data_IF_635837850006
#
_entry.id   IF_635837850006
#
_cell.length_a   1.000
_cell.length_b   1.000
_cell.length_c   1.000
_cell.angle_alpha   90.00
_cell.angle_beta   90.00
_cell.angle_gamma   90.00
#
_symmetry.space_group_name_H-M   'P 1'
#
loop_
_entity.id
_entity.type
_entity.pdbx_description
1 polymer ?
#
# COMPACT_ATOMS: atom_id res chain seq x y z
N UNK A 1 13.38 -19.17 20.87
CA UNK A 1 12.78 -17.98 20.26
C UNK A 1 11.66 -17.97 19.68
N UNK A 2 11.61 -18.45 18.45
CA UNK A 2 10.57 -18.02 17.40
C UNK A 2 9.22 -18.40 18.22
N UNK A 3 9.15 -19.56 18.77
CA UNK A 3 7.46 -20.20 19.30
C UNK A 3 7.22 -18.83 20.41
N UNK A 4 8.47 -18.65 21.21
CA UNK A 4 8.05 -17.72 22.24
C UNK A 4 7.23 -16.20 21.42
N UNK A 5 8.50 -15.87 20.47
CA UNK A 5 7.86 -14.68 19.62
C UNK A 5 6.70 -14.68 19.08
N UNK A 6 5.88 -15.65 18.62
CA UNK A 6 4.74 -15.99 18.20
C UNK A 6 3.74 -16.14 18.57
N UNK A 7 3.59 -16.43 20.30
CA UNK A 7 2.95 -16.57 21.46
C UNK A 7 2.76 -15.32 22.32
N UNK A 8 3.79 -14.63 22.11
CA UNK A 8 4.27 -13.12 22.75
C UNK A 8 4.46 -13.54 24.20
N UNK A 9 5.39 -15.06 24.44
CA UNK A 9 5.60 -14.94 25.58
C UNK A 9 6.62 -14.13 26.55
N UNK A 10 6.84 -12.83 26.86
CA UNK A 10 7.86 -11.62 26.69
C UNK A 10 8.78 -12.17 27.93
N UNK A 11 8.85 -12.85 29.25
CA UNK A 11 9.83 -13.38 30.07
C UNK A 11 10.44 -14.55 29.11
N UNK A 12 10.14 -15.60 28.38
CA UNK A 12 10.88 -16.10 27.82
C UNK A 12 11.59 -15.71 26.40
N UNK A 13 11.41 -14.51 26.05
CA UNK A 13 11.86 -14.13 24.78
C UNK A 13 13.53 -12.91 25.67
N UNK A 14 12.94 -12.25 26.78
CA UNK A 14 14.39 -11.54 27.63
C UNK A 14 14.89 -12.64 27.89
N UNK A 15 14.43 -13.64 28.45
CA UNK A 15 15.55 -14.83 29.05
C UNK A 15 16.02 -15.70 28.01
N UNK A 16 15.69 -15.51 26.81
CA UNK A 16 16.74 -16.53 25.50
C UNK A 16 17.63 -14.96 25.13
N UNK A 17 17.42 -13.52 25.24
CA UNK A 17 18.40 -12.65 25.04
C UNK A 17 19.28 -12.60 26.27
N UNK A 18 19.15 -12.22 27.28
CA UNK A 18 19.68 -12.60 28.09
C UNK A 18 20.84 -13.73 28.49
N UNK A 19 20.60 -14.94 27.62
CA UNK A 19 21.59 -16.04 28.15
C UNK A 19 22.49 -15.72 26.28
N UNK A 20 22.33 -14.57 25.91
CA UNK A 20 22.89 -14.67 24.84
C UNK A 20 22.20 -15.95 23.22
N UNK A 21 21.21 -15.78 23.12
CA UNK A 21 20.60 -16.45 21.98
C UNK A 21 20.55 -15.59 21.08
N UNK A 22 20.94 -16.37 19.56
CA UNK A 22 20.86 -15.41 18.41
C UNK A 22 19.68 -15.32 18.37
N UNK A 23 19.38 -13.56 17.66
CA UNK A 23 17.82 -13.17 17.43
C UNK A 23 17.27 -13.18 15.84
N UNK A 24 18.55 -14.10 15.16
CA UNK A 24 18.16 -14.40 13.57
C UNK A 24 18.05 -15.84 13.55
N UNK A 25 17.42 -16.58 14.25
CA UNK A 25 17.75 -18.24 14.34
C UNK A 25 16.22 -18.11 13.59
N UNK A 26 15.65 -18.72 12.34
CA UNK A 26 14.51 -18.40 11.62
C UNK A 26 13.80 -20.09 12.31
N UNK A 27 12.62 -19.53 11.80
CA UNK A 27 11.89 -21.14 11.96
C UNK A 27 11.76 -22.36 10.73
N UNK A 28 10.95 -23.03 10.63
CA UNK A 28 10.51 -24.09 9.41
C UNK A 28 9.77 -23.08 8.40
N UNK A 29 9.85 -22.22 8.69
CA UNK A 29 8.95 -21.45 7.27
C UNK A 29 10.10 -20.20 7.03
N UNK A 30 11.41 -20.36 7.40
CA UNK A 30 12.19 -19.47 7.46
C UNK A 30 11.76 -17.84 7.80
N UNK A 31 11.28 -17.75 8.68
CA UNK A 31 10.76 -16.66 9.14
C UNK A 31 11.89 -15.98 10.65
N UNK A 32 12.02 -14.99 10.61
CA UNK A 32 12.93 -14.51 11.79
C UNK A 32 11.85 -14.45 12.95
N UNK A 33 12.85 -14.26 14.35
CA UNK A 33 11.97 -14.27 15.30
C UNK A 33 11.31 -12.82 15.31
N UNK A 34 11.48 -11.56 14.95
CA UNK A 34 11.12 -10.19 14.99
C UNK A 34 10.04 -10.38 13.75
N UNK A 35 9.94 -10.94 12.68
CA UNK A 35 8.98 -11.28 11.58
C UNK A 35 7.78 -11.86 12.36
N UNK A 36 7.85 -13.26 13.06
CA UNK A 36 7.00 -14.10 14.43
C UNK A 36 6.15 -13.02 15.31
N UNK A 37 7.16 -11.52 16.06
CA UNK A 37 6.89 -11.41 16.79
C UNK A 37 5.72 -10.09 16.20
N UNK A 38 6.23 -9.45 15.06
CA UNK A 38 5.09 -8.59 14.20
C UNK A 38 3.80 -9.28 13.77
N UNK A 39 3.80 -10.17 13.51
CA UNK A 39 2.94 -11.05 12.86
C UNK A 39 1.64 -11.54 14.09
N UNK A 40 2.59 -11.43 15.18
CA UNK A 40 1.44 -11.87 16.25
C UNK A 40 0.50 -10.86 16.77
N UNK A 41 -0.79 -11.05 17.50
CA UNK A 41 -1.65 -9.58 18.12
C UNK A 41 -1.40 -9.73 19.30
N UNK A 42 -0.73 -9.21 19.77
CA UNK A 42 -0.52 -8.96 21.74
C UNK A 42 0.26 -7.85 21.57
N UNK A 43 -0.35 -6.76 22.93
CA UNK A 43 -0.14 -5.65 23.21
C UNK A 43 1.02 -4.95 23.29
N UNK A 44 2.00 -5.45 24.06
CA UNK A 44 3.35 -5.58 24.39
C UNK A 44 4.20 -5.84 23.27
N UNK A 45 3.76 -6.10 22.00
CA UNK A 45 4.89 -6.16 20.83
C UNK A 45 5.59 -5.52 20.24
N UNK A 46 5.18 -4.06 20.87
CA UNK A 46 6.33 -2.95 20.04
C UNK A 46 7.10 -2.80 21.31
N UNK A 47 7.50 -3.01 22.74
CA UNK A 47 8.75 -2.83 23.66
C UNK A 47 9.39 -3.98 22.93
N UNK A 48 8.57 -5.71 22.81
CA UNK A 48 9.43 -6.37 22.51
C UNK A 48 10.01 -6.16 21.00
N UNK A 49 9.31 -6.00 19.94
CA UNK A 49 10.35 -5.16 19.19
C UNK A 49 11.25 -4.42 19.33
N UNK A 50 11.59 -3.56 19.95
CA UNK A 50 12.45 -2.93 20.05
C UNK A 50 13.40 -3.52 20.54
N UNK A 51 13.41 -4.11 21.83
CA UNK A 51 14.38 -5.00 22.28
C UNK A 51 15.12 -6.40 21.59
N UNK A 52 14.39 -6.87 20.42
CA UNK A 52 15.12 -7.60 19.03
C UNK A 52 15.65 -6.61 18.44
N UNK A 53 15.43 -5.80 18.02
CA UNK A 53 16.31 -4.69 17.09
C UNK A 53 17.51 -4.33 17.80
N UNK A 54 17.22 -3.90 19.19
CA UNK A 54 18.58 -3.59 19.94
C UNK A 54 19.38 -4.57 20.12
N UNK A 55 18.99 -5.89 20.21
CA UNK A 55 19.63 -7.36 20.40
C UNK A 55 20.69 -7.82 19.38
N UNK A 56 20.30 -6.83 18.04
CA UNK A 56 20.99 -7.27 17.15
C UNK A 56 19.93 -8.23 15.65
N UNK A 57 18.58 -8.32 15.98
CA UNK A 57 17.82 -8.40 15.03
C UNK A 57 18.17 -7.99 13.22
N UNK A 58 17.96 -8.65 12.45
CA UNK A 58 18.07 -8.58 11.32
C UNK A 58 16.46 -7.42 10.87
N UNK A 59 16.32 -6.60 10.24
CA UNK A 59 15.32 -5.46 9.83
C UNK A 59 15.35 -6.07 8.13
N UNK A 60 15.85 -6.76 7.80
CA UNK A 60 15.69 -6.95 6.57
C UNK A 60 15.66 -8.42 6.03
N UNK A 61 14.69 -8.96 5.25
CA UNK A 61 15.03 -10.56 5.31
C UNK A 61 14.31 -11.15 3.98
N UNK A 62 14.77 -12.01 2.89
CA UNK A 62 14.68 -11.84 1.62
C UNK A 62 13.12 -12.66 1.24
N UNK A 63 13.09 -13.69 2.45
CA UNK A 63 11.39 -13.99 2.44
C UNK A 63 10.94 -13.92 2.77
N UNK A 64 10.56 -13.22 4.41
CA UNK A 64 10.15 -12.56 4.57
C UNK A 64 10.14 -11.10 5.53
N UNK A 65 9.71 -9.78 5.01
CA UNK A 65 10.47 -9.11 5.20
C UNK A 65 9.73 -8.11 6.24
N UNK A 66 10.62 -7.65 7.68
CA UNK A 66 9.51 -7.75 9.06
C UNK A 66 8.77 -6.48 8.23
N UNK A 67 9.23 -5.24 7.60
CA UNK A 67 8.19 -4.13 7.26
C UNK A 67 7.08 -4.65 6.25
N UNK A 68 7.16 -5.85 5.60
CA UNK A 68 5.82 -6.21 5.14
C UNK A 68 4.51 -6.79 5.86
N UNK A 69 5.01 -7.67 6.78
CA UNK A 69 4.21 -8.08 7.84
C UNK A 69 3.12 -6.91 8.48
N UNK A 70 4.44 -5.87 9.01
CA UNK A 70 3.95 -4.75 10.04
C UNK A 70 2.94 -3.93 8.83
N UNK A 71 3.22 -3.68 7.73
CA UNK A 71 1.86 -2.81 6.79
C UNK A 71 0.84 -3.59 6.79
N UNK A 72 0.93 -4.87 6.63
CA UNK A 72 -0.43 -5.73 5.85
C UNK A 72 -1.23 -6.02 7.52
N UNK A 73 -0.51 -6.04 8.56
CA UNK A 73 -1.05 -6.28 10.12
C UNK A 73 -1.60 -4.62 10.39
N UNK A 74 -1.35 -3.75 9.66
CA UNK A 74 -1.50 -2.21 10.20
C UNK A 74 -0.79 -1.89 11.57
N UNK A 75 0.49 -2.13 11.61
CA UNK A 75 1.00 -1.69 12.98
C UNK A 75 2.13 -0.46 12.56
N UNK A 76 1.17 0.37 12.34
CA UNK A 76 2.27 1.39 12.06
C UNK A 76 3.27 1.73 12.81
N UNK A 77 3.23 2.50 14.19
CA UNK A 77 4.82 2.31 15.09
C UNK A 77 5.49 1.73 14.69
N UNK A 78 5.27 0.32 14.24
CA UNK A 78 6.75 -0.96 13.99
C UNK A 78 7.32 -0.39 12.75
N UNK A 79 5.96 0.22 11.87
CA UNK A 79 6.26 -0.26 10.08
C UNK A 79 6.87 1.31 10.23
N UNK A 80 6.91 2.45 10.80
CA UNK A 80 7.98 3.19 10.92
C UNK A 80 9.29 3.52 11.86
N UNK A 81 9.62 2.23 12.72
CA UNK A 81 10.69 1.93 13.24
C UNK A 81 11.29 0.91 12.06
N UNK A 82 11.02 0.58 11.62
CA UNK A 82 11.76 -0.74 10.51
C UNK A 82 12.16 -0.15 9.64
N UNK A 83 11.37 1.10 8.98
CA UNK A 83 11.83 2.46 7.54
C UNK A 83 12.99 2.92 8.03
N UNK A 84 12.84 3.42 9.48
CA UNK A 84 13.68 4.57 9.78
C UNK A 84 15.19 3.82 10.23
N UNK A 85 15.33 2.10 10.76
CA UNK A 85 15.95 0.97 10.88
C UNK A 85 16.62 1.05 9.24
N UNK A 86 16.39 1.34 8.36
CA UNK A 86 16.61 1.09 7.10
C UNK A 86 16.28 -0.82 6.08
N UNK A 87 14.95 -0.79 6.73
CA UNK A 87 13.98 -1.27 6.03
C UNK A 87 13.84 -1.41 4.43
N UNK A 88 14.21 -2.63 3.87
CA UNK A 88 13.71 -2.42 2.25
C UNK A 88 12.45 -2.34 1.83
N UNK A 89 12.13 -1.21 1.20
CA UNK A 89 11.19 -0.70 0.68
C UNK A 89 10.41 -1.36 -0.32
N UNK A 90 11.15 -1.61 -1.58
CA UNK A 90 11.27 -2.32 -2.70
C UNK A 90 11.85 -3.54 -2.64
N UNK A 91 11.19 -4.56 -3.70
CA UNK A 91 11.69 -6.00 -3.54
C UNK A 91 11.34 -6.13 -5.04
N UNK A 92 11.67 -6.97 -5.59
CA UNK A 92 11.49 -7.89 -6.65
C UNK A 92 10.03 -8.85 -7.08
N UNK A 93 10.12 -9.23 -5.49
CA UNK A 93 8.65 -9.98 -5.46
C UNK A 93 7.30 -8.55 -5.29
N UNK A 94 6.59 -8.53 -6.02
CA UNK A 94 5.14 -8.30 -6.39
C UNK A 94 4.49 -8.30 -4.94
N UNK A 95 4.63 -9.54 -4.16
CA UNK A 95 3.79 -9.62 -3.20
C UNK A 95 4.70 -8.88 -2.13
N UNK A 96 5.71 -8.81 -2.22
CA UNK A 96 6.46 -7.88 -0.68
C UNK A 96 6.62 -6.29 -1.64
N UNK A 97 5.54 -5.61 -2.04
CA UNK A 97 5.21 -4.35 -2.53
C UNK A 97 4.87 -3.93 -1.07
N UNK A 98 5.46 -2.77 -0.84
CA UNK A 98 5.25 -1.74 0.37
C UNK A 98 3.68 -1.12 0.49
N UNK A 99 3.10 -0.80 -1.07
CA UNK A 99 2.35 0.14 -1.43
C UNK A 99 0.86 -0.82 -1.33
N UNK A 100 1.00 -2.16 -2.21
CA UNK A 100 0.02 -3.02 -2.04
C UNK A 100 -0.21 -3.22 -0.40
N UNK A 101 0.68 -3.79 0.34
CA UNK A 101 0.54 -4.52 1.23
C UNK A 101 0.11 -3.27 2.73
N UNK A 102 0.34 -1.75 2.32
CA UNK A 102 0.11 -0.47 3.34
C UNK A 102 -1.84 -0.77 2.85
N UNK A 103 -2.37 -0.91 1.80
CA UNK A 103 -3.20 -1.07 1.53
C UNK A 103 -3.80 -2.36 1.28
N UNK A 104 -3.73 -3.22 2.29
CA UNK A 104 -4.19 -4.43 1.94
C UNK A 104 -5.48 -4.70 2.19
N UNK A 105 -5.92 -3.89 3.34
CA UNK A 105 -7.32 -4.14 3.84
C UNK A 105 -8.28 -3.08 2.94
N UNK A 106 -9.44 -3.43 3.22
CA UNK A 106 -10.42 -2.35 2.45
C UNK A 106 -10.55 -1.31 3.09
N UNK A 107 -10.38 -1.67 5.08
CA UNK A 107 -10.87 -0.29 5.53
C UNK A 107 -9.38 -0.16 6.75
N UNK A 108 -8.94 1.25 6.84
CA UNK A 108 -7.71 1.39 7.25
C UNK A 108 -8.19 1.41 8.96
N UNK A 109 -7.23 0.53 9.98
CA UNK A 109 -7.36 1.33 11.04
C UNK A 109 -6.73 2.34 11.44
N UNK A 110 -6.38 3.34 10.64
CA UNK A 110 -6.05 4.97 10.61
C UNK A 110 -5.70 5.32 9.73
N UNK A 111 -6.34 6.02 9.07
CA UNK A 111 -6.56 7.08 8.11
C UNK A 111 -5.23 7.64 8.02
N UNK A 112 -4.86 8.58 9.23
CA UNK A 112 -4.11 9.57 9.62
C UNK A 112 -2.58 8.78 9.49
N UNK A 113 -2.54 7.45 10.02
CA UNK A 113 -1.13 6.93 10.44
C UNK A 113 -1.31 6.02 9.11
N UNK A 114 -2.52 5.86 8.57
CA UNK A 114 -2.10 5.12 6.43
C UNK A 114 -0.98 6.56 5.91
N UNK A 115 -1.75 7.55 5.98
CA UNK A 115 -0.91 8.95 5.33
C UNK A 115 0.54 9.33 5.75
N UNK A 116 0.67 9.01 7.28
CA UNK A 116 1.99 9.49 7.24
C UNK A 116 3.07 8.36 7.23
N UNK A 117 2.61 6.55 6.80
CA UNK A 117 3.46 5.63 6.71
C UNK A 117 3.87 5.87 4.89
N UNK A 118 2.46 6.72 4.13
CA UNK A 118 2.75 6.55 3.16
C UNK A 118 3.94 7.43 2.67
N UNK A 119 3.72 8.66 3.39
CA UNK A 119 4.91 10.18 3.45
C UNK A 119 6.66 9.06 3.33
N UNK A 120 6.43 8.45 4.63
CA UNK A 120 7.38 7.43 4.67
C UNK A 120 8.22 6.99 3.58
N UNK A 121 7.26 6.12 3.52
CA UNK A 121 7.63 5.13 1.69
C UNK A 121 8.18 5.67 1.07
N UNK A 122 7.63 6.92 0.52
CA UNK A 122 7.93 7.99 -0.86
C UNK A 122 9.61 8.75 -0.01
N UNK A 123 9.76 9.15 1.33
CA UNK A 123 10.73 9.98 1.35
C UNK A 123 11.72 8.63 1.62
N UNK A 124 11.66 7.46 1.61
CA UNK A 124 12.53 5.97 1.54
C UNK A 124 12.83 5.40 0.12
N UNK A 125 12.30 6.20 -0.90
CA UNK A 125 11.93 6.06 -2.42
C UNK A 125 11.55 5.09 -2.81
N UNK A 126 10.59 4.86 -2.21
CA UNK A 126 9.44 3.96 -2.73
C UNK A 126 8.76 4.16 -3.99
N UNK A 127 8.79 3.38 -5.07
CA UNK A 127 8.40 3.83 -6.28
C UNK A 127 7.04 3.85 -6.56
N UNK A 128 6.60 5.12 -7.06
CA UNK A 128 4.93 5.49 -7.59
C UNK A 128 4.85 4.53 -8.73
N UNK A 129 5.56 3.93 -9.80
CA UNK A 129 5.19 3.50 -11.07
C UNK A 129 5.32 1.77 -10.88
N UNK A 130 5.74 1.58 -9.73
CA UNK A 130 5.72 0.05 -9.86
C UNK A 130 4.04 -0.55 -9.38
N UNK A 131 3.87 -1.24 -10.24
CA UNK A 131 2.61 -2.08 -10.20
C UNK A 131 2.03 -3.53 -9.40
N UNK A 132 1.79 -3.49 -8.67
CA UNK A 132 1.44 -4.39 -7.90
C UNK A 132 1.02 -6.04 -8.59
N UNK A 133 0.20 -7.12 -7.71
CA UNK A 133 0.02 -8.27 -8.58
C UNK A 133 -0.97 -8.33 -9.52
N UNK A 134 -2.04 -7.18 -9.10
CA UNK A 134 -3.22 -6.87 -9.70
C UNK A 134 -2.89 -5.94 -11.01
N UNK A 135 -1.48 -5.40 -11.27
CA UNK A 135 -0.81 -4.71 -11.77
C UNK A 135 -2.04 -3.54 -12.15
N UNK A 136 -2.12 -2.91 -10.43
CA UNK A 136 -1.99 -1.43 -10.44
C UNK A 136 -1.09 -0.72 -9.68
N UNK A 137 -0.91 0.57 -10.52
CA UNK A 137 -0.21 1.36 -9.69
C UNK A 137 -0.47 1.60 -8.30
N UNK A 138 0.34 2.57 -7.92
CA UNK A 138 -0.17 2.81 -6.27
C UNK A 138 -1.24 3.89 -5.93
N UNK A 139 -1.13 4.72 -7.42
CA UNK A 139 -2.18 5.71 -7.11
C UNK A 139 -3.56 4.71 -7.97
N UNK A 140 -3.40 4.21 -8.46
CA UNK A 140 -4.54 3.49 -9.19
C UNK A 140 -5.29 2.55 -7.82
N UNK A 141 -4.59 1.62 -6.99
CA UNK A 141 -4.89 1.08 -6.07
C UNK A 141 -5.70 1.59 -5.23
N UNK A 142 -5.20 2.90 -4.64
CA UNK A 142 -5.39 3.88 -3.90
C UNK A 142 -6.60 3.91 -4.51
N UNK A 143 -7.13 4.80 -5.70
CA UNK A 143 -8.48 5.06 -5.79
C UNK A 143 -9.32 3.92 -6.06
N UNK A 144 -9.34 2.93 -6.22
CA UNK A 144 -9.57 1.59 -6.42
C UNK A 144 -10.77 0.86 -5.08
N UNK A 145 -9.76 1.43 -3.46
CA UNK A 145 -9.85 0.98 -2.46
C UNK A 145 -10.26 2.30 -1.95
N UNK A 146 -10.93 3.30 -2.47
CA UNK A 146 -10.57 4.31 -1.80
C UNK A 146 -10.01 5.05 -0.82
N UNK A 147 -8.53 5.11 -1.08
CA UNK A 147 -7.75 5.33 0.13
C UNK A 147 -7.15 6.44 0.03
N UNK A 148 -8.28 8.12 -0.07
CA UNK A 148 -8.39 9.15 -0.51
C UNK A 148 -6.80 9.70 0.13
N UNK A 149 -6.48 9.66 0.82
CA UNK A 149 -5.14 10.34 1.79
C UNK A 149 -4.08 9.92 1.13
N UNK A 150 -4.06 8.66 1.06
CA UNK A 150 -2.81 8.11 0.23
C UNK A 150 -2.69 8.44 -1.19
N UNK A 151 -4.31 8.62 -1.94
CA UNK A 151 -3.88 9.63 -3.02
C UNK A 151 -3.05 10.22 -3.25
N UNK A 152 -3.85 11.48 -2.41
CA UNK A 152 -3.71 12.80 -2.73
C UNK A 152 -1.89 13.30 -2.00
N UNK A 153 -1.30 12.35 -1.29
CA UNK A 153 0.15 11.89 -1.17
C UNK A 153 0.81 12.08 -2.41
N UNK A 154 0.16 10.79 -3.16
CA UNK A 154 1.09 10.40 -4.30
C UNK A 154 0.88 11.68 -5.52
N UNK A 155 -0.30 12.08 -5.69
CA UNK A 155 -0.64 13.28 -6.70
C UNK A 155 0.37 14.54 -6.08
N UNK A 156 0.68 14.70 -5.01
CA UNK A 156 1.33 15.81 -4.73
C UNK A 156 2.87 15.53 -4.97
N UNK A 157 3.09 14.51 -4.44
CA UNK A 157 4.72 13.86 -4.99
C UNK A 157 4.84 13.39 -6.00
N UNK A 158 3.93 13.43 -7.26
CA UNK A 158 4.24 13.15 -8.33
C UNK A 158 4.38 14.20 -9.54
N UNK A 159 5.26 14.01 -10.33
CA UNK A 159 5.61 15.08 -11.93
C UNK A 159 5.25 14.20 -12.51
N UNK A 160 5.18 12.62 -13.15
CA UNK A 160 4.51 11.92 -13.78
C UNK A 160 3.34 11.43 -14.00
N UNK A 161 2.96 12.11 -15.30
CA UNK A 161 1.62 11.98 -16.01
C UNK A 161 1.27 10.63 -16.56
N UNK A 162 2.11 9.79 -16.48
CA UNK A 162 1.79 8.27 -17.29
C UNK A 162 1.16 7.81 -15.57
N UNK A 163 1.52 8.15 -14.39
CA UNK A 163 0.79 7.63 -13.12
C UNK A 163 -0.72 8.19 -13.79
N UNK A 164 -0.76 9.33 -13.50
CA UNK A 164 -2.37 9.83 -13.40
C UNK A 164 -3.00 9.76 -14.64
N UNK A 165 -2.37 8.87 -15.50
CA UNK A 165 -3.19 8.69 -16.69
C UNK A 165 -3.31 7.12 -17.58
N UNK A 166 -2.72 6.35 -16.14
CA UNK A 166 -2.77 4.87 -16.09
C UNK A 166 -4.01 4.18 -16.34
N UNK A 167 -4.02 3.10 -17.00
CA UNK A 167 -5.28 2.23 -17.23
C UNK A 167 -4.79 0.87 -17.12
N UNK A 168 -6.03 0.58 -16.30
CA UNK A 168 -5.58 -1.20 -15.79
C UNK A 168 -6.00 -2.17 -17.06
N UNK A 169 -5.82 -3.35 -16.96
CA UNK A 169 -6.18 -4.16 -17.97
C UNK A 169 -7.62 -4.65 -17.78
N UNK A 170 -8.29 -4.33 -16.90
CA UNK A 170 -9.40 -5.11 -16.56
C UNK A 170 -10.74 -4.56 -16.92
N UNK A 171 -11.11 -3.05 -16.78
CA UNK A 171 -11.82 -2.01 -17.67
C UNK A 171 -10.79 -1.06 -18.43
N UNK A 172 -9.73 -1.20 -18.50
CA UNK A 172 -9.49 0.31 -19.14
C UNK A 172 -9.49 1.44 -18.17
N UNK A 173 -9.66 1.52 -17.02
CA UNK A 173 -10.06 2.88 -16.03
C UNK A 173 -8.52 3.12 -15.45
N UNK A 174 -8.91 4.59 -15.35
CA UNK A 174 -7.43 5.43 -14.92
C UNK A 174 -8.06 5.42 -13.51
N UNK A 175 -7.03 6.10 -12.30
CA UNK A 175 -7.28 6.31 -11.30
C UNK A 175 -8.76 7.42 -11.54
N UNK A 176 -8.98 8.63 -12.17
CA UNK A 176 -10.19 9.16 -12.09
C UNK A 176 -11.42 8.52 -12.19
N UNK A 177 -11.72 7.47 -12.95
CA UNK A 177 -12.90 6.72 -13.54
C UNK A 177 -13.31 6.22 -12.17
N UNK A 178 -12.56 5.41 -11.57
CA UNK A 178 -12.71 5.20 -9.98
C UNK A 178 -13.03 6.00 -9.13
N UNK A 179 -12.42 7.10 -8.84
CA UNK A 179 -12.71 8.35 -8.21
C UNK A 179 -14.26 8.81 -8.22
N UNK A 180 -14.74 8.57 -9.58
CA UNK A 180 -16.20 9.41 -10.06
C UNK A 180 -17.20 8.71 -9.93
N UNK A 181 -16.62 7.46 -10.06
CA UNK A 181 -17.87 5.81 -9.96
C UNK A 181 -18.15 5.76 -8.42
N UNK A 182 -17.20 6.17 -7.22
CA UNK A 182 -17.52 6.38 -6.43
C UNK A 182 -18.39 7.23 -5.97
N UNK A 183 -18.19 8.38 -6.01
CA UNK A 183 -18.27 9.58 -5.65
C UNK A 183 -19.98 9.46 -6.45
N UNK A 184 -20.76 9.23 -7.39
CA UNK A 184 -21.67 8.91 -8.00
C UNK A 184 -22.43 7.74 -7.10
N UNK A 185 -21.97 6.47 -6.47
CA UNK A 185 -22.58 5.46 -6.07
C UNK A 185 -22.80 6.11 -4.15
N UNK A 186 -21.90 7.29 -3.72
CA UNK A 186 -22.50 7.40 -2.39
C UNK A 186 -23.41 8.67 -2.46
N UNK A 187 -23.96 8.93 -3.43
CA UNK A 187 -24.90 10.27 -3.55
C UNK A 187 -24.65 11.27 -2.38
N UNK A 188 -23.32 11.96 -2.97
CA UNK A 188 -23.01 13.46 -2.80
C UNK A 188 -23.13 13.69 -0.70
N UNK A 189 -22.40 13.10 0.14
CA UNK A 189 -22.31 13.54 1.07
C UNK A 189 -21.45 13.03 1.76
N UNK A 190 -20.18 14.09 1.17
CA UNK A 190 -18.48 13.80 1.64
C UNK A 190 -17.70 14.94 1.30
N UNK A 191 -17.35 16.20 2.22
CA UNK A 191 -16.87 17.18 1.88
C UNK A 191 -15.22 16.39 0.96
N UNK A 192 -15.03 17.63 0.01
CA UNK A 192 -13.77 18.28 0.15
C UNK A 192 -12.95 17.17 -1.24
N UNK A 193 -12.70 17.14 -2.60
CA UNK A 193 -11.93 16.52 -3.40
C UNK A 193 -11.69 17.61 -4.41
N UNK A 194 -11.22 18.49 -4.60
CA UNK A 194 -10.37 19.10 -6.29
C UNK A 194 -9.53 18.34 -6.37
N UNK A 195 -9.52 17.20 -7.23
CA UNK A 195 -8.45 16.80 -8.24
C UNK A 195 -8.31 18.09 -9.33
N UNK A 196 -7.49 18.62 -8.91
CA UNK A 196 -7.07 19.51 -10.30
C UNK A 196 -6.33 18.85 -11.03
N UNK A 197 -6.71 18.27 -12.02
CA UNK A 197 -6.22 18.17 -13.22
C UNK A 197 -4.80 19.41 -13.68
N UNK A 198 -3.30 19.27 -13.79
CA UNK A 198 -2.72 20.33 -14.00
C UNK A 198 -2.97 20.55 -15.76
N UNK A 199 -3.88 19.88 -16.07
CA UNK A 199 -4.22 20.38 -17.58
C UNK A 199 -5.60 20.25 -17.70
N UNK A 200 -6.13 21.52 -17.64
CA UNK A 200 -7.47 22.01 -17.62
C UNK A 200 -8.27 21.25 -18.50
N UNK A 201 -9.36 20.37 -18.41
CA UNK A 201 -10.70 20.09 -18.91
C UNK A 201 -10.93 18.14 -18.24
N UNK A 202 -11.93 18.01 -17.51
CA UNK A 202 -12.52 17.32 -16.88
C UNK A 202 -13.06 16.74 -18.32
N UNK A 203 -12.50 15.70 -18.89
CA UNK A 203 -13.37 14.91 -20.08
C UNK A 203 -14.78 14.85 -19.79
N UNK A 204 -15.62 15.61 -20.10
CA UNK A 204 -17.24 15.91 -20.34
C UNK A 204 -17.50 13.51 -19.99
N UNK A 205 -17.58 13.80 -19.54
CA UNK A 205 -17.82 12.20 -18.52
C UNK A 205 -19.71 12.43 -18.72
N UNK A 206 -20.21 11.89 -19.46
CA UNK A 206 -21.40 11.20 -19.99
C UNK A 206 -21.49 10.14 -19.70
N UNK A 207 -21.67 10.22 -17.86
CA UNK A 207 -22.17 9.12 -17.30
C UNK A 207 -23.59 9.12 -17.47
N UNK A 208 -23.51 7.67 -18.25
CA UNK A 208 -25.40 7.16 -18.52
C UNK A 208 -25.70 7.04 -17.07
N UNK A 209 -26.90 7.50 -17.25
CA UNK A 209 -27.44 7.49 -15.43
C UNK A 209 -27.85 5.81 -15.23
N UNK A 210 -27.60 4.84 -16.11
CA UNK A 210 -28.30 3.27 -16.00
C UNK A 210 -27.03 2.97 -16.09
N UNK A 211 -27.27 1.33 -15.20
CA UNK A 211 -25.89 0.90 -14.59
C UNK A 211 -25.56 0.27 -16.60
N UNK A 212 -23.92 0.04 -16.88
CA UNK A 212 -24.04 -0.03 -17.94
C UNK A 212 -23.57 -1.58 -18.20
N UNK A 213 -24.93 -2.51 -18.98
CA UNK A 213 -24.64 -3.44 -19.22
C UNK A 213 -23.72 -3.73 -20.43
N UNK A 214 -22.47 -4.13 -20.24
CA UNK A 214 -21.52 -4.65 -21.15
C UNK A 214 -21.54 -5.96 -21.69
N UNK A 215 -21.39 -5.36 -23.15
CA UNK A 215 -21.49 -6.85 -23.84
C UNK A 215 -19.63 -6.91 -24.33
N UNK A 216 -19.25 -7.77 -24.37
CA UNK A 216 -17.54 -8.03 -24.76
C UNK A 216 -17.57 -7.66 -26.26
N UNK A 217 -16.58 -6.45 -26.05
CA UNK A 217 -15.79 -5.91 -27.01
C UNK A 217 -15.04 -6.93 -28.37
N UNK A 218 -16.00 -6.45 -29.84
CA UNK A 218 -14.92 -7.22 -31.07
C UNK A 218 -13.83 -6.33 -31.27
N UNK A 219 -12.86 -6.75 -31.33
CA UNK A 219 -11.36 -5.91 -32.02
C UNK A 219 -12.56 -5.33 -33.09
N UNK A 220 -11.68 -4.05 -33.43
CA UNK A 220 -10.84 -3.25 -34.58
C UNK A 220 -10.75 -1.77 -34.73
N UNK A 221 -9.43 -1.82 -35.21
CA UNK A 221 -8.79 -0.44 -36.24
C UNK A 221 -8.90 0.80 -35.68
N UNK A 222 -8.21 1.99 -34.94
CA UNK A 222 -7.41 2.34 -35.69
C UNK A 222 -8.51 3.91 -35.84
N UNK A 223 -6.97 5.09 -35.30
CA UNK A 223 -7.28 6.67 -35.54
C UNK A 223 -7.92 7.86 -35.22
N UNK A 224 -7.16 8.43 -34.56
CA UNK A 224 -7.74 9.95 -34.13
C UNK A 224 -9.16 10.25 -33.48
N UNK A 225 -9.01 11.25 -32.69
CA UNK A 225 -9.90 12.27 -32.54
C UNK A 225 -10.60 13.13 -33.24
N UNK A 226 -11.08 13.24 -34.17
CA UNK A 226 -11.45 14.69 -34.46
C UNK A 226 -12.98 15.19 -34.22
N UNK A 227 -12.56 16.46 -33.33
CA UNK A 227 -12.85 17.48 -33.03
C UNK A 227 -13.42 18.26 -34.02
N UNK A 228 -15.16 18.77 -34.20
CA UNK A 228 -15.21 19.60 -34.80
C UNK A 228 -16.66 19.97 -34.18
N UNK A 229 -16.71 21.59 -33.52
CA UNK A 229 -17.59 22.27 -33.18
C UNK A 229 -19.19 22.35 -33.67
N UNK A 230 -19.93 21.96 -33.59
CA UNK A 230 -21.32 22.43 -34.20
C UNK A 230 -21.37 23.93 -33.24
N UNK A 231 -21.94 24.73 -33.84
CA UNK A 231 -21.87 26.50 -33.97
C UNK A 231 -23.22 26.53 -32.90
#
# INVERSE_FOLDING_TARGET
>A
MNRACKLGYASYIKFFLSNGSNPNITDSTGKLPLTNLIDSCFLESETLVDLLLDSGSLVNSPFHPPVIYALRTQRFSITEKLILRGAKISTDDKHQNAWYNLMYKDIPYSVTDCVKIANLLISNGASLEEVDIDGDTPLLKACKKCYYGIASVIVENTTSQSILDYRDKFNGWGPIHYIVRWASATGAQGKGFSFVTRNNSLPVLNCPTEPLVFTPFVEQSDHFYNISAST
#
